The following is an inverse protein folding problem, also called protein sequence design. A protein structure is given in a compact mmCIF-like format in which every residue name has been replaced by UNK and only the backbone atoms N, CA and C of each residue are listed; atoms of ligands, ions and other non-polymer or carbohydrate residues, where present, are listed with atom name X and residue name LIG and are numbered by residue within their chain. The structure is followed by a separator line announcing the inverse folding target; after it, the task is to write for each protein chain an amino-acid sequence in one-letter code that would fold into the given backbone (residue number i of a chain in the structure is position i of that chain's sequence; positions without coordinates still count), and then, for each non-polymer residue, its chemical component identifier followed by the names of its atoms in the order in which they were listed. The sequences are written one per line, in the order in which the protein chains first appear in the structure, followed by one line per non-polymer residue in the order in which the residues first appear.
data_IF_664539437045
#
_entry.id   IF_664539437045
#
_cell.length_a   1.000
_cell.length_b   1.000
_cell.length_c   1.000
_cell.angle_alpha   90.00
_cell.angle_beta   90.00
_cell.angle_gamma   90.00
#
_symmetry.space_group_name_H-M   'P 1'
#
loop_
_entity.id
_entity.type
_entity.pdbx_description
1 polymer ?
#
# COMPACT_ATOMS: atom_id res chain seq x y z
N UNK A 1 -11.96 -20.78 13.74
CA UNK A 1 -11.99 -20.47 12.56
C UNK A 1 -11.16 -19.32 11.43
N UNK A 2 -10.18 -19.77 10.72
CA UNK A 2 -9.42 -18.59 9.92
C UNK A 2 -9.73 -17.71 9.32
N UNK A 3 -9.43 -15.81 9.50
CA UNK A 3 -10.07 -14.79 8.99
C UNK A 3 -9.83 -15.20 7.50
N UNK A 4 -10.59 -14.93 6.64
CA UNK A 4 -10.45 -15.11 5.35
C UNK A 4 -9.12 -13.42 4.98
N UNK A 5 -8.04 -14.12 4.14
CA UNK A 5 -7.66 -13.09 3.73
C UNK A 5 -7.48 -12.67 2.10
N UNK A 6 -7.86 -11.10 2.05
CA UNK A 6 -8.25 -10.86 0.39
C UNK A 6 -6.60 -10.05 0.10
N UNK A 7 -6.47 -10.24 -0.58
CA UNK A 7 -5.36 -9.87 -1.18
C UNK A 7 -5.78 -8.08 -2.26
N UNK A 8 -4.89 -7.36 -3.06
CA UNK A 8 -5.66 -5.86 -2.82
C UNK A 8 -6.84 -5.93 -4.02
N UNK A 9 -5.93 -6.51 -4.98
CA UNK A 9 -7.15 -7.40 -6.43
C UNK A 9 -8.08 -7.64 -5.93
N UNK A 10 -8.50 -8.71 -5.38
CA UNK A 10 -9.48 -8.86 -4.40
C UNK A 10 -10.78 -7.96 -4.11
N UNK A 11 -9.67 -7.10 -3.08
CA UNK A 11 -10.77 -5.99 -2.31
C UNK A 11 -11.27 -4.81 -3.25
N UNK A 12 -10.24 -4.63 -4.88
CA UNK A 12 -10.90 -3.86 -5.45
C UNK A 12 -11.83 -4.60 -6.52
N UNK A 13 -12.36 -5.53 -6.25
CA UNK A 13 -12.97 -6.05 -6.75
C UNK A 13 -14.52 -6.32 -6.06
N UNK A 14 -14.35 -6.70 -4.37
CA UNK A 14 -15.48 -6.33 -3.76
C UNK A 14 -15.86 -4.91 -3.76
N UNK A 15 -14.87 -3.89 -4.14
CA UNK A 15 -15.29 -2.94 -3.87
C UNK A 15 -16.38 -2.13 -4.78
N UNK A 16 -15.99 -3.05 -5.92
CA UNK A 16 -16.55 -2.54 -7.34
C UNK A 16 -18.02 -3.29 -7.78
N UNK A 17 -17.97 -4.15 -6.82
CA UNK A 17 -19.90 -4.85 -6.54
C UNK A 17 -20.58 -3.67 -5.93
N UNK A 18 -19.97 -2.87 -4.72
CA UNK A 18 -20.99 -1.92 -3.93
C UNK A 18 -21.02 -1.19 -5.05
N UNK A 19 -20.08 -0.36 -5.70
CA UNK A 19 -20.37 0.78 -6.64
C UNK A 19 -21.37 0.38 -7.64
N UNK A 20 -21.58 -0.93 -8.07
CA UNK A 20 -22.12 -1.35 -8.59
C UNK A 20 -23.64 -1.49 -8.51
N UNK A 21 -23.65 -1.22 -6.86
CA UNK A 21 -25.29 -1.14 -6.56
C UNK A 21 -25.70 -2.76 -5.61
N UNK A 22 -24.66 -2.96 -5.37
CA UNK A 22 -25.03 -4.48 -4.17
C UNK A 22 -24.70 -3.70 -3.24
N UNK A 23 -25.80 -4.39 -1.95
CA UNK A 23 -26.04 -3.80 -0.77
C UNK A 23 -24.33 -4.48 0.02
N UNK A 24 -24.41 -3.29 1.12
CA UNK A 24 -23.08 -3.76 1.91
C UNK A 24 -23.19 -4.94 2.81
N UNK A 25 -24.48 -4.81 3.52
CA UNK A 25 -24.72 -6.22 4.14
C UNK A 25 -24.45 -7.63 3.20
N UNK A 26 -24.67 -7.89 2.13
CA UNK A 26 -24.79 -8.66 1.15
C UNK A 26 -23.70 -9.19 0.51
N UNK A 27 -22.30 -7.81 0.82
CA UNK A 27 -21.57 -7.89 -0.18
C UNK A 27 -20.17 -8.38 1.42
N UNK A 28 -20.92 -8.09 2.71
CA UNK A 28 -20.15 -8.87 3.56
C UNK A 28 -20.75 -9.66 4.14
N UNK A 29 -21.77 -10.66 3.78
CA UNK A 29 -22.40 -12.26 4.17
C UNK A 29 -21.09 -13.00 3.07
N UNK A 30 -21.59 -12.48 1.74
CA UNK A 30 -20.44 -13.17 0.36
C UNK A 30 -19.17 -13.10 0.46
N UNK A 31 -18.82 -12.16 1.40
CA UNK A 31 -17.71 -12.58 1.22
C UNK A 31 -16.85 -12.64 2.85
N UNK A 32 -17.91 -13.01 3.81
CA UNK A 32 -17.32 -13.71 4.93
C UNK A 32 -16.92 -12.08 6.01
N UNK A 33 -16.77 -11.34 5.54
CA UNK A 33 -16.31 -9.68 6.04
C UNK A 33 -17.39 -9.18 7.52
N UNK A 34 -16.74 -8.43 7.85
CA UNK A 34 -17.44 -7.28 8.76
C UNK A 34 -18.38 -6.09 8.11
N UNK A 35 -18.93 -5.03 8.36
CA UNK A 35 -19.20 -3.55 7.54
C UNK A 35 -17.81 -3.10 7.98
N UNK A 36 -17.19 -2.83 9.44
CA UNK A 36 -16.02 -2.29 9.32
C UNK A 36 -15.04 -2.71 8.59
N UNK A 37 -15.29 -3.87 7.82
CA UNK A 37 -13.75 -4.25 7.00
C UNK A 37 -14.10 -3.66 5.92
N UNK A 38 -15.30 -3.86 5.47
CA UNK A 38 -15.46 -3.34 3.93
C UNK A 38 -15.48 -1.81 3.44
N UNK A 39 -15.48 -0.74 4.78
CA UNK A 39 -15.81 0.39 5.26
C UNK A 39 -14.27 0.98 5.04
N UNK A 40 -13.28 0.18 5.61
CA UNK A 40 -11.93 0.15 6.22
C UNK A 40 -11.16 0.20 4.53
N UNK A 41 -11.71 -0.76 3.83
CA UNK A 41 -11.46 -1.14 2.23
C UNK A 41 -11.66 0.57 1.64
N UNK A 42 -13.18 0.57 1.75
CA UNK A 42 -13.51 1.46 1.14
C UNK A 42 -12.50 2.76 1.22
N UNK A 43 -12.47 3.17 2.22
CA UNK A 43 -11.50 4.18 2.63
C UNK A 43 -9.86 4.26 1.92
N UNK A 44 -9.46 3.14 2.22
CA UNK A 44 -8.19 3.17 1.26
C UNK A 44 -7.90 2.79 -0.16
N UNK A 45 -9.16 2.00 -0.96
CA UNK A 45 -9.10 1.73 -1.98
C UNK A 45 -10.32 2.60 -3.44
N UNK A 46 -11.38 2.90 -2.63
CA UNK A 46 -12.16 3.21 -3.28
C UNK A 46 -11.88 4.64 -4.42
N UNK A 47 -12.37 4.19 -5.56
CA UNK A 47 -11.55 4.72 -7.16
C UNK A 47 -10.41 4.32 -7.40
N UNK A 48 -10.05 3.64 -7.38
CA UNK A 48 -8.64 2.75 -7.51
C UNK A 48 -9.10 1.85 -8.96
N UNK A 49 -8.29 1.59 -9.59
CA UNK A 49 -8.58 0.30 -10.63
C UNK A 49 -7.53 -0.56 -10.19
N UNK A 50 -7.29 -1.48 -10.68
CA UNK A 50 -6.09 -2.39 -10.41
C UNK A 50 -4.81 -2.12 -11.00
N UNK A 51 -4.56 -1.32 -12.49
CA UNK A 51 -3.57 -0.85 -12.95
C UNK A 51 -3.46 0.18 -12.41
N UNK A 52 -4.03 1.06 -11.68
CA UNK A 52 -3.49 2.51 -10.38
C UNK A 52 -3.14 1.68 -9.69
N UNK A 53 -3.55 0.72 -9.08
CA UNK A 53 -2.85 -0.11 -7.80
C UNK A 53 -1.43 -0.86 -8.04
N UNK A 54 -1.33 -1.18 -9.26
CA UNK A 54 0.16 -1.61 -9.48
C UNK A 54 0.74 -0.41 -9.75
N UNK A 55 0.77 0.55 -10.48
CA UNK A 55 1.29 1.82 -10.22
C UNK A 55 1.90 2.38 -8.95
N UNK A 56 0.69 1.89 -7.99
CA UNK A 56 0.81 2.89 -6.80
C UNK A 56 1.79 2.00 -6.16
N UNK A 57 2.00 0.22 -6.01
CA UNK A 57 2.78 -0.07 -5.44
C UNK A 57 4.30 -0.04 -5.99
N UNK A 58 4.12 0.08 -7.25
CA UNK A 58 5.65 0.21 -8.15
C UNK A 58 6.16 1.74 -7.55
N UNK A 59 5.57 2.44 -7.64
CA UNK A 59 6.09 4.08 -7.20
C UNK A 59 6.60 3.77 -5.64
N UNK A 60 5.65 3.22 -4.44
CA UNK A 60 5.73 3.16 -3.32
C UNK A 60 6.98 2.42 -3.21
N UNK A 61 7.09 1.05 -4.22
CA UNK A 61 8.72 0.36 -3.71
C UNK A 61 9.79 1.04 -4.08
N UNK A 62 9.81 2.20 -5.47
CA UNK A 62 11.05 2.81 -5.61
C UNK A 62 11.05 3.60 -4.86
N UNK A 63 9.98 4.73 -4.24
CA UNK A 63 10.20 5.59 -3.40
C UNK A 63 11.03 5.06 -2.05
N UNK A 64 10.81 3.61 -1.44
CA UNK A 64 11.11 3.05 -0.30
C UNK A 64 13.24 2.78 -0.93
N UNK A 65 13.35 2.51 -2.21
CA UNK A 65 14.74 1.92 -2.33
C UNK A 65 15.39 3.34 -2.75
N UNK A 66 14.46 4.41 -3.27
CA UNK A 66 15.75 6.24 -3.14
C UNK A 66 15.83 6.43 -1.58
N UNK A 67 15.04 6.12 -1.11
CA UNK A 67 15.39 6.51 -0.11
C UNK A 67 16.09 5.79 0.75
N UNK A 68 16.23 4.71 0.73
CA UNK A 68 17.45 4.08 1.22
C UNK A 68 19.02 4.51 0.70
N UNK A 69 18.78 4.59 -0.79
CA UNK A 69 19.99 4.77 -1.37
C UNK A 69 20.64 6.30 -0.85
N UNK A 70 19.57 7.46 -1.01
CA UNK A 70 19.87 8.54 -0.19
C UNK A 70 20.68 8.71 1.17
N UNK A 71 19.75 8.07 1.84
CA UNK A 71 20.57 7.62 3.41
C UNK A 71 21.86 7.12 3.07
N UNK A 72 22.03 6.08 2.39
CA UNK A 72 23.73 5.46 2.93
C UNK A 72 24.37 6.43 2.03
N UNK A 73 23.88 7.31 0.84
CA UNK A 73 25.05 8.50 0.58
C UNK A 73 25.23 9.22 1.37
N UNK A 74 23.93 9.70 2.11
CA UNK A 74 24.48 10.80 3.42
C UNK A 74 25.47 10.12 4.48
N UNK A 75 25.11 9.23 4.77
CA UNK A 75 26.20 8.57 5.16
C UNK A 75 27.75 8.24 5.32
N UNK A 76 27.53 8.22 3.70
CA UNK A 76 29.18 8.10 3.17
C UNK A 76 29.63 9.12 2.84
N UNK A 77 28.68 10.35 2.82
CA UNK A 77 29.41 11.70 2.66
C UNK A 77 30.14 12.28 3.84
N UNK A 78 29.12 11.73 4.72
CA UNK A 78 29.45 12.36 6.71
C UNK A 78 30.89 11.78 7.00
N UNK A 79 30.97 10.25 6.54
CA UNK A 79 32.48 9.60 6.71
C UNK A 79 33.21 9.86 6.03
N UNK A 80 32.80 10.41 4.35
CA UNK A 80 34.63 10.98 3.88
C UNK A 80 34.76 12.30 4.74
N UNK A 81 33.94 13.38 4.99
CA UNK A 81 34.20 14.39 5.55
C UNK A 81 35.06 14.35 6.60
N UNK A 82 34.30 13.69 7.79
CA UNK A 82 34.90 13.42 9.17
C UNK A 82 36.45 12.81 8.75
N UNK A 83 36.71 12.00 7.79
CA UNK A 83 38.30 11.81 7.31
C UNK A 83 39.30 12.69 6.79
N UNK A 84 38.26 13.36 6.07
CA UNK A 84 39.45 14.49 4.95
C UNK A 84 39.38 15.81 6.47
N UNK A 85 38.60 15.95 7.53
CA UNK A 85 39.07 16.52 8.89
C UNK A 85 40.13 16.13 9.44
N UNK A 86 40.19 15.06 9.86
CA UNK A 86 41.24 14.14 10.50
C UNK A 86 42.68 14.43 9.83
N UNK A 87 42.92 14.55 8.65
CA UNK A 87 44.17 14.65 8.28
C UNK A 87 44.54 15.70 7.54
N UNK A 88 43.83 16.72 8.23
CA UNK A 88 44.50 18.42 8.55
C UNK A 88 44.04 19.27 9.64
#
# INVERSE_FOLDING_TARGET
MKAKRYNEVQIIAVLKEGEAGAKVSDICRKYGMSDATYYNWKAKYAGLTVSELKRLKALEEENRRLKQIVGEQALDIQALKELLSKNF
#
